data_IF_046413227130
#
_entry.id   IF_046413227130
#
_cell.length_a   1.000
_cell.length_b   1.000
_cell.length_c   1.000
_cell.angle_alpha   90.00
_cell.angle_beta   90.00
_cell.angle_gamma   90.00
#
_symmetry.space_group_name_H-M   'P 1'
#
loop_
_entity.id
_entity.type
_entity.pdbx_description
1 polymer ?
#
# COMPACT_ATOMS: atom_id res chain seq x y z
N UNK A 1 10.82 6.18 -4.77
CA UNK A 1 11.99 5.08 -4.95
C UNK A 1 10.59 3.74 -4.52
N UNK A 2 10.22 3.41 -3.16
CA UNK A 2 9.46 2.59 -2.92
C UNK A 2 8.61 1.97 -3.71
N UNK A 3 7.36 3.20 -4.20
CA UNK A 3 7.09 2.66 -5.42
C UNK A 3 6.81 1.66 -6.19
N UNK A 4 7.91 2.24 -7.08
CA UNK A 4 8.16 1.50 -8.26
C UNK A 4 8.76 0.38 -7.62
N UNK A 5 9.78 0.12 -6.95
CA UNK A 5 9.94 -1.53 -6.36
C UNK A 5 8.99 -2.35 -6.00
N UNK A 6 7.49 -1.72 -5.22
CA UNK A 6 6.93 -2.84 -5.46
C UNK A 6 6.10 -3.28 -6.58
N UNK A 7 5.91 -2.14 -7.09
CA UNK A 7 5.14 -2.73 -8.45
C UNK A 7 6.36 -3.66 -9.80
N UNK A 8 7.59 -3.75 -9.06
CA UNK A 8 8.30 -4.70 -9.99
C UNK A 8 8.36 -5.93 -9.64
N UNK A 9 8.32 -5.96 -8.49
CA UNK A 9 7.91 -7.56 -7.27
C UNK A 9 6.55 -7.88 -8.06
N UNK A 10 5.37 -6.98 -7.76
CA UNK A 10 3.95 -7.36 -8.48
C UNK A 10 4.07 -8.07 -9.72
N UNK A 11 4.67 -7.07 -10.52
CA UNK A 11 4.72 -7.77 -12.09
C UNK A 11 5.79 -9.22 -12.28
N UNK A 12 6.84 -8.77 -11.14
CA UNK A 12 7.41 -9.96 -11.07
C UNK A 12 6.97 -11.50 -10.75
N UNK A 13 6.01 -11.01 -9.61
CA UNK A 13 5.40 -12.35 -9.06
C UNK A 13 4.46 -12.72 -9.92
N UNK A 14 3.79 -12.03 -11.21
CA UNK A 14 2.85 -12.52 -11.99
C UNK A 14 3.43 -13.62 -13.15
N UNK A 15 4.64 -12.78 -13.49
CA UNK A 15 5.15 -13.65 -14.43
C UNK A 15 5.89 -15.20 -13.72
N UNK A 16 6.38 -15.39 -12.55
CA UNK A 16 7.28 -16.12 -12.39
C UNK A 16 6.28 -17.27 -11.13
N UNK A 17 5.47 -16.84 -10.55
CA UNK A 17 4.74 -17.47 -9.35
C UNK A 17 3.42 -16.77 -9.05
N UNK A 18 2.46 -17.36 -9.62
CA UNK A 18 0.96 -16.17 -9.15
C UNK A 18 0.49 -16.49 -7.38
N UNK A 19 0.89 -17.91 -7.00
CA UNK A 19 0.67 -18.07 -5.69
C UNK A 19 0.75 -17.29 -4.27
N UNK A 20 1.92 -15.91 -4.45
CA UNK A 20 2.34 -15.94 -3.73
C UNK A 20 1.10 -14.82 -3.09
N UNK A 21 0.81 -14.16 -2.11
CA UNK A 21 -0.17 -13.51 -1.66
C UNK A 21 0.85 -12.12 -1.52
N UNK A 22 0.21 -10.78 -1.89
CA UNK A 22 0.64 -9.30 -1.63
C UNK A 22 -0.24 -8.51 -1.40
N UNK A 23 0.40 -7.49 0.28
CA UNK A 23 -0.74 -6.49 0.25
C UNK A 23 0.18 -5.05 0.23
N UNK A 24 -0.28 -4.08 0.57
CA UNK A 24 0.67 -2.56 0.04
C UNK A 24 -0.38 -2.28 1.42
N UNK A 25 0.68 -1.40 2.78
CA UNK A 25 -0.19 -0.82 3.96
C UNK A 25 0.79 0.55 3.50
N UNK A 26 0.01 1.81 3.86
CA UNK A 26 0.59 3.20 4.48
C UNK A 26 0.74 3.79 5.61
N UNK A 27 1.68 3.92 6.34
CA UNK A 27 1.37 4.18 7.89
C UNK A 27 1.89 5.82 7.65
N UNK A 28 1.86 6.57 8.89
CA UNK A 28 1.83 8.30 8.76
C UNK A 28 0.74 8.97 6.90
N UNK A 29 -0.14 8.06 7.38
CA UNK A 29 -1.40 8.81 6.42
C UNK A 29 -2.33 9.71 7.08
N UNK A 30 -2.98 10.74 6.62
CA UNK A 30 -3.76 11.27 6.87
C UNK A 30 -5.36 11.06 7.11
N UNK A 31 -5.45 10.03 6.05
CA UNK A 31 -6.57 9.21 6.22
C UNK A 31 -6.18 7.51 6.86
N UNK A 32 -7.27 7.16 7.23
CA UNK A 32 -7.19 5.95 7.70
C UNK A 32 -7.89 4.90 6.87
N UNK A 33 -7.14 3.65 6.98
CA UNK A 33 -8.37 2.09 6.64
C UNK A 33 -7.79 1.08 6.84
N UNK A 34 -8.74 0.66 7.58
CA UNK A 34 -8.01 -0.73 8.18
C UNK A 34 -9.40 -1.31 9.07
N UNK A 35 -9.36 -2.71 9.34
CA UNK A 35 -10.26 -3.39 9.65
C UNK A 35 -10.22 -3.30 11.12
N UNK A 36 -9.54 -2.38 12.12
CA UNK A 36 -9.49 -1.83 13.36
C UNK A 36 -9.65 -0.34 13.65
N UNK A 37 -9.89 0.38 13.03
CA UNK A 37 -9.73 1.96 12.44
C UNK A 37 -8.99 2.52 13.98
N UNK A 38 -7.80 2.06 13.42
CA UNK A 38 -6.06 2.32 13.77
C UNK A 38 -5.91 3.94 12.86
N UNK A 39 -5.57 5.05 13.47
CA UNK A 39 -5.40 6.15 12.96
C UNK A 39 -4.10 6.03 11.83
N UNK A 40 -4.37 6.59 11.40
CA UNK A 40 -2.94 6.97 9.94
C UNK A 40 -2.22 5.63 9.59
N UNK A 41 -2.84 4.67 9.93
CA UNK A 41 -2.75 3.29 9.03
C UNK A 41 -4.00 3.35 7.76
N UNK A 42 -3.15 3.38 6.37
CA UNK A 42 -4.36 2.59 5.23
C UNK A 42 -3.77 2.07 4.26
N UNK A 43 -4.73 0.83 4.46
CA UNK A 43 -4.59 -0.72 3.90
C UNK A 43 -4.94 -0.01 2.22
N UNK A 44 -4.34 -0.34 1.42
CA UNK A 44 -4.48 0.21 -0.17
C UNK A 44 -4.86 -1.44 -0.62
N UNK A 45 -4.06 -2.56 -0.21
CA UNK A 45 -4.14 -3.54 -1.20
C UNK A 45 -4.24 -4.70 0.08
N UNK A 46 -5.64 -5.64 0.32
CA UNK A 46 -5.64 -6.49 1.40
C UNK A 46 -4.40 -7.93 0.55
N UNK A 47 -3.93 -8.46 1.47
CA UNK A 47 -3.87 -10.03 1.26
C UNK A 47 -4.27 -10.72 0.38
N UNK A 48 -3.62 -10.92 -1.38
CA UNK A 48 -4.18 -11.31 -1.65
C UNK A 48 -3.22 -11.59 -3.30
N UNK A 49 -3.37 -12.59 -4.24
CA UNK A 49 -2.52 -12.81 -5.43
C UNK A 49 -2.40 -11.37 -6.30
N UNK A 50 -1.57 -11.29 -6.92
CA UNK A 50 -0.68 -10.07 -7.84
C UNK A 50 -1.56 -9.80 -9.08
N UNK A 51 -2.43 -8.73 -9.40
CA UNK A 51 -2.83 -9.02 -10.93
C UNK A 51 -2.97 -7.52 -11.22
N UNK A 52 -3.35 -7.18 -12.62
CA UNK A 52 -2.92 -6.37 -13.62
C UNK A 52 -3.82 -5.12 -12.62
N UNK A 53 -5.08 -5.20 -12.28
CA UNK A 53 -5.81 -4.07 -11.45
C UNK A 53 -5.24 -3.55 -10.52
N UNK A 54 -4.47 -4.63 -9.80
CA UNK A 54 -3.13 -4.00 -8.47
C UNK A 54 -2.36 -3.47 -9.10
N UNK A 55 -1.37 -3.91 -9.92
CA UNK A 55 -0.21 -3.22 -10.50
C UNK A 55 -0.85 -1.51 -11.10
N UNK A 56 -1.70 -1.58 -12.28
CA UNK A 56 -2.47 -0.50 -12.68
C UNK A 56 -2.86 0.69 -11.03
N UNK A 57 -2.95 0.68 -10.02
CA UNK A 57 -3.65 0.95 -8.87
C UNK A 57 -1.97 1.96 -8.57
N UNK A 58 -0.79 0.53 -8.55
CA UNK A 58 0.14 1.19 -7.65
C UNK A 58 1.02 1.92 -8.59
N UNK A 59 0.41 2.06 -10.28
CA UNK A 59 1.24 3.22 -11.09
C UNK A 59 0.41 5.05 -10.92
N UNK A 60 -0.77 4.57 -10.49
CA UNK A 60 -1.26 6.30 -9.82
C UNK A 60 -0.10 6.57 -8.64
N UNK A 61 0.56 6.06 -8.48
CA UNK A 61 1.62 7.09 -7.02
C UNK A 61 3.06 7.06 -8.06
N UNK A 62 3.51 6.86 -9.17
CA UNK A 62 4.72 6.66 -9.49
C UNK A 62 5.22 8.35 -10.00
N UNK A 63 6.19 8.50 -9.63
CA UNK A 63 6.54 9.90 -10.21
C UNK A 63 6.30 11.11 -9.64
N UNK A 64 6.45 12.51 -9.95
CA UNK A 64 6.07 13.91 -9.50
C UNK A 64 4.59 13.77 -9.39
N UNK A 65 3.66 13.40 -10.30
CA UNK A 65 2.25 13.42 -10.25
C UNK A 65 1.40 12.31 -9.62
N UNK A 66 2.58 11.11 -8.99
CA UNK A 66 1.55 10.13 -8.67
C UNK A 66 1.79 10.48 -6.82
N UNK A 67 3.06 11.30 -6.53
CA UNK A 67 3.12 11.92 -4.83
C UNK A 67 2.09 12.98 -5.27
N UNK A 68 1.86 13.57 -5.98
CA UNK A 68 0.55 14.60 -5.59
C UNK A 68 -0.48 14.15 -5.62
N UNK A 69 -0.78 12.97 -6.02
CA UNK A 69 -1.99 12.43 -6.36
C UNK A 69 -2.01 11.48 -5.02
N UNK A 70 -1.09 11.05 -4.41
CA UNK A 70 -0.92 10.73 -2.39
C UNK A 70 -1.24 11.57 -2.01
N UNK A 71 -1.09 12.78 -1.89
CA UNK A 71 -1.26 13.83 -1.23
C UNK A 71 -2.52 14.04 -1.13
N UNK A 72 -2.99 14.12 -2.46
CA UNK A 72 -4.59 14.33 -2.16
C UNK A 72 -5.97 13.60 -1.92
N UNK A 73 -4.93 12.36 -1.74
CA UNK A 73 -6.05 11.31 -1.89
C UNK A 73 -5.85 10.67 -0.19
N UNK A 74 -4.72 10.09 0.01
CA UNK A 74 -4.42 9.52 1.29
C UNK A 74 -3.72 10.51 2.26
N UNK A 75 -3.50 11.98 2.00
CA UNK A 75 -2.70 13.10 2.68
C UNK A 75 -1.23 11.81 3.73
N UNK A 76 -0.16 12.76 4.14
CA UNK A 76 0.62 12.57 4.84
C UNK A 76 0.23 13.14 6.46
N UNK A 77 0.71 12.76 7.47
CA UNK A 77 0.31 12.77 8.42
C UNK A 77 1.82 12.55 9.72
N UNK A 78 2.17 13.40 10.72
CA UNK A 78 3.29 13.43 11.83
C UNK A 78 2.96 11.84 12.60
N UNK A 79 1.78 12.21 13.07
CA UNK A 79 1.80 11.08 14.31
C UNK A 79 1.51 9.58 13.93
N UNK A 80 1.95 8.83 14.20
CA UNK A 80 1.80 7.06 13.96
C UNK A 80 2.33 5.95 15.26
N UNK A 81 1.35 5.49 15.65
CA UNK A 81 2.09 4.25 16.25
C UNK A 81 2.54 3.10 15.29
N UNK A 82 4.09 2.81 15.79
CA UNK A 82 4.56 2.05 15.12
C UNK A 82 4.08 0.13 15.38
N UNK A 83 3.68 0.11 17.23
CA UNK A 83 2.85 -0.92 17.10
C UNK A 83 1.54 -1.68 16.53
N UNK A 84 0.32 -0.17 16.69
CA UNK A 84 -0.68 -0.30 15.31
C UNK A 84 -0.17 -0.47 14.10
N UNK A 85 0.81 0.01 14.11
CA UNK A 85 1.24 -0.77 12.05
C UNK A 85 1.34 -2.03 12.15
N UNK A 86 2.08 -2.53 12.60
CA UNK A 86 2.81 -3.98 13.14
C UNK A 86 1.41 -4.92 13.52
N UNK A 87 0.60 -4.16 14.24
CA UNK A 87 -0.80 -5.55 14.57
C UNK A 87 -1.63 -4.98 13.01
N UNK A 88 -1.46 -3.78 12.79
CA UNK A 88 -2.81 -4.18 11.81
C UNK A 88 -2.03 -5.12 10.00
N UNK A 89 -0.90 -5.26 10.05
CA UNK A 89 0.18 -5.98 9.27
C UNK A 89 -0.45 -7.80 9.35
N UNK A 90 -0.09 -7.47 10.98
CA UNK A 90 -0.07 -8.87 11.64
C UNK A 90 -1.58 -9.47 11.35
N UNK A 91 -2.49 -8.96 11.05
CA UNK A 91 -4.06 -9.11 10.99
C UNK A 91 -4.69 -8.68 9.06
N UNK A 92 -3.74 -8.58 8.33
CA UNK A 92 -4.03 -8.84 6.85
C UNK A 92 -4.55 -10.45 6.11
#
# INVERSE_FOLDING_TARGET
MSIQCIRSVYTNKIISSDRDLLAVVFYGTKKDKNSVNFKNIYVLQELDNPGAKRVQELDKFKGQEGKKYFQDQIGHGSDYSLSEVLWVCANL
#
